data_IF_555232479617
#
_entry.id   IF_555232479617
#
_cell.length_a   1.000
_cell.length_b   1.000
_cell.length_c   1.000
_cell.angle_alpha   90.00
_cell.angle_beta   90.00
_cell.angle_gamma   90.00
#
_symmetry.space_group_name_H-M   'P 1'
#
loop_
_entity.id
_entity.type
_entity.pdbx_description
1 polymer ?
#
# COMPACT_ATOMS: atom_id res chain seq x y z
N UNK A 1 -0.68 11.57 -16.42
CA UNK A 1 -0.67 11.56 -14.93
C UNK A 1 0.56 10.79 -14.33
N UNK A 2 1.61 11.77 -13.89
CA UNK A 2 2.46 11.44 -13.08
C UNK A 2 2.48 11.80 -11.99
N UNK A 3 1.86 10.78 -10.86
CA UNK A 3 2.13 10.82 -9.60
C UNK A 3 2.82 10.19 -8.69
N UNK A 4 4.35 11.78 -8.36
CA UNK A 4 5.43 11.44 -7.60
C UNK A 4 4.64 10.37 -6.56
N UNK A 5 5.50 8.45 -7.12
CA UNK A 5 6.06 8.08 -6.04
C UNK A 5 7.02 7.78 -5.14
N UNK A 6 6.35 7.52 -3.58
CA UNK A 6 4.94 7.81 -2.82
C UNK A 6 5.12 9.15 -2.69
N UNK A 7 4.06 9.85 -2.47
CA UNK A 7 3.58 11.19 -2.13
C UNK A 7 4.10 10.95 -0.70
N UNK A 8 5.24 11.61 0.04
CA UNK A 8 5.39 12.01 1.74
C UNK A 8 4.11 12.14 2.14
N UNK A 9 3.47 11.11 3.10
CA UNK A 9 2.16 11.21 3.83
C UNK A 9 2.67 12.34 4.76
N UNK A 10 1.94 13.72 4.87
CA UNK A 10 2.06 14.48 5.99
C UNK A 10 1.19 14.18 7.53
N UNK A 11 0.42 13.63 7.39
CA UNK A 11 -0.06 12.58 8.51
C UNK A 11 -0.09 11.36 8.70
N UNK A 12 0.83 11.03 9.82
CA UNK A 12 1.12 9.94 10.32
C UNK A 12 1.02 9.75 11.27
N UNK A 13 -0.02 8.39 11.93
CA UNK A 13 0.05 8.07 13.21
C UNK A 13 0.74 7.28 13.16
N UNK A 14 1.57 6.80 14.47
CA UNK A 14 2.38 5.69 14.96
C UNK A 14 1.57 4.58 15.27
N UNK A 15 1.93 3.48 14.67
CA UNK A 15 1.41 2.46 15.20
C UNK A 15 1.77 1.95 16.18
N UNK A 16 1.91 1.94 17.98
CA UNK A 16 2.79 1.09 18.77
C UNK A 16 2.31 -0.14 18.57
N UNK A 17 3.69 -0.71 19.57
CA UNK A 17 3.72 -1.96 19.75
C UNK A 17 2.75 -2.24 20.73
N UNK A 18 2.65 -1.72 21.59
CA UNK A 18 1.40 -1.74 22.56
C UNK A 18 -0.21 -2.06 22.11
N UNK A 19 -0.55 -1.14 21.66
CA UNK A 19 -1.23 -0.81 20.95
C UNK A 19 -2.07 -1.74 19.41
N UNK A 20 -0.74 -2.29 18.42
CA UNK A 20 -1.23 -2.95 17.77
C UNK A 20 0.00 -3.88 17.65
N UNK A 21 0.09 -5.00 18.57
CA UNK A 21 0.87 -6.03 18.82
C UNK A 21 0.59 -7.24 18.04
N UNK A 22 -0.14 -7.41 17.24
CA UNK A 22 -0.74 -8.45 15.78
C UNK A 22 0.38 -7.86 14.51
N UNK A 23 -0.19 -6.72 14.30
CA UNK A 23 0.65 -5.81 13.50
C UNK A 23 2.00 -6.07 13.23
N UNK A 24 2.68 -5.58 14.51
CA UNK A 24 3.83 -5.58 14.71
C UNK A 24 4.61 -7.26 14.88
N UNK A 25 4.19 -8.06 14.93
CA UNK A 25 4.50 -9.36 15.08
C UNK A 25 4.51 -9.95 13.31
N UNK A 26 3.44 -9.10 12.70
CA UNK A 26 3.79 -9.70 11.34
C UNK A 26 4.27 -9.20 10.71
N UNK A 27 5.00 -8.20 10.75
CA UNK A 27 6.10 -7.23 10.65
C UNK A 27 7.50 -7.74 10.94
N UNK A 28 7.61 -8.09 11.76
CA UNK A 28 8.49 -8.85 12.81
C UNK A 28 8.94 -10.37 11.44
N UNK A 29 7.42 -10.64 11.51
CA UNK A 29 7.60 -12.18 10.58
C UNK A 29 8.17 -12.02 9.55
N UNK A 30 7.68 -11.03 8.60
CA UNK A 30 7.73 -11.04 7.12
C UNK A 30 9.51 -10.29 7.53
N UNK A 31 10.15 -9.82 8.14
CA UNK A 31 11.41 -9.12 7.83
C UNK A 31 11.80 -10.80 8.24
N UNK A 32 11.39 -11.69 8.85
CA UNK A 32 12.47 -12.63 9.41
C UNK A 32 12.61 -13.29 8.25
N UNK A 33 11.06 -13.22 7.68
CA UNK A 33 10.72 -14.72 6.57
C UNK A 33 12.24 -13.99 4.80
N UNK A 34 12.12 -12.79 5.03
CA UNK A 34 12.69 -12.37 4.20
C UNK A 34 14.51 -11.77 4.28
N UNK A 35 14.79 -11.96 5.38
CA UNK A 35 16.39 -11.92 5.88
C UNK A 35 16.71 -10.59 5.50
N UNK A 36 15.54 -10.35 5.94
CA UNK A 36 15.64 -7.98 6.04
C UNK A 36 15.51 -7.50 7.25
N UNK A 37 15.89 -6.20 7.05
CA UNK A 37 16.42 -5.84 8.83
C UNK A 37 14.69 -4.86 8.74
N UNK A 38 13.84 -5.08 9.91
CA UNK A 38 12.61 -4.41 10.32
C UNK A 38 12.86 -3.36 10.53
N UNK A 39 11.92 -2.00 9.99
CA UNK A 39 11.55 -1.21 10.15
C UNK A 39 11.84 -0.68 11.65
N UNK A 40 12.63 0.18 11.76
CA UNK A 40 12.19 1.30 13.16
C UNK A 40 10.87 2.13 13.64
N UNK A 41 10.08 2.02 12.46
CA UNK A 41 8.45 2.72 12.88
C UNK A 41 7.73 2.10 11.91
N UNK A 42 6.62 2.09 12.27
CA UNK A 42 5.44 1.33 11.58
C UNK A 42 4.10 2.64 11.80
N UNK A 43 3.57 3.18 10.91
CA UNK A 43 2.78 4.12 11.04
C UNK A 43 1.30 3.92 9.90
N UNK A 44 0.59 4.62 10.47
CA UNK A 44 -0.82 4.56 9.11
C UNK A 44 -0.68 6.18 9.12
N UNK A 45 -1.26 5.62 7.67
CA UNK A 45 -1.60 6.71 7.13
C UNK A 45 -3.00 7.25 6.30
N UNK A 46 -3.50 8.47 6.38
CA UNK A 46 -5.04 8.29 5.45
C UNK A 46 -5.14 8.30 4.08
N UNK A 47 -4.69 7.43 3.96
CA UNK A 47 -4.74 7.27 2.03
C UNK A 47 -4.51 5.27 2.02
N UNK A 48 -5.40 5.17 0.43
CA UNK A 48 -4.98 3.71 0.14
C UNK A 48 -3.94 3.71 -0.38
N UNK A 49 -2.81 3.21 0.33
CA UNK A 49 -1.63 2.92 -0.50
C UNK A 49 -0.34 2.62 0.49
N UNK A 50 0.60 1.80 0.35
CA UNK A 50 1.72 1.85 1.21
C UNK A 50 2.89 1.99 0.56
N UNK A 51 4.07 1.77 1.63
CA UNK A 51 5.11 2.43 1.14
C UNK A 51 5.96 2.29 2.18
N UNK A 52 7.80 2.96 2.04
CA UNK A 52 8.59 3.41 3.00
C UNK A 52 9.55 4.41 2.74
N UNK A 53 10.02 5.15 4.10
CA UNK A 53 10.29 6.15 3.85
C UNK A 53 12.03 6.01 5.44
N UNK A 54 12.79 6.71 4.58
CA UNK A 54 14.12 6.59 5.34
C UNK A 54 13.90 7.76 6.22
N UNK A 55 14.52 7.03 7.81
CA UNK A 55 14.50 8.23 8.26
C UNK A 55 16.25 8.55 8.96
N UNK A 56 16.83 7.73 8.18
CA UNK A 56 18.27 8.12 8.78
C UNK A 56 19.13 7.38 7.94
N UNK A 57 20.39 7.30 8.37
CA UNK A 57 21.50 6.10 7.04
C UNK A 57 21.04 4.75 7.73
N UNK A 58 20.53 4.28 8.86
CA UNK A 58 19.94 3.02 9.89
C UNK A 58 18.76 3.00 10.05
N UNK A 59 17.48 3.74 9.41
CA UNK A 59 16.23 4.13 10.59
C UNK A 59 15.18 4.27 9.25
N UNK A 60 14.09 3.78 9.10
CA UNK A 60 13.42 3.29 8.13
C UNK A 60 12.19 3.11 8.70
N UNK A 61 10.72 4.23 8.50
CA UNK A 61 9.68 4.03 8.73
C UNK A 61 8.76 3.01 7.27
N UNK A 62 8.20 2.19 7.53
CA UNK A 62 6.48 1.29 7.51
C UNK A 62 5.94 2.03 7.25
N UNK A 63 5.16 2.79 6.35
CA UNK A 63 3.16 3.39 6.46
C UNK A 63 2.50 2.24 6.01
N UNK A 64 1.46 2.38 6.10
CA UNK A 64 0.28 1.50 5.61
C UNK A 64 -1.04 2.27 5.85
N UNK A 65 -1.33 2.03 4.30
CA UNK A 65 -2.81 3.00 4.30
C UNK A 65 -3.54 2.19 5.41
N UNK A 66 -4.47 3.49 6.59
CA UNK A 66 -6.11 3.02 6.82
C UNK A 66 -6.94 1.93 6.03
N UNK A 67 -7.07 2.35 4.85
CA UNK A 67 -7.74 1.18 3.78
C UNK A 67 -7.03 0.31 3.32
N UNK A 68 -5.83 0.16 3.56
CA UNK A 68 -5.40 -1.58 3.87
C UNK A 68 -5.52 -2.44 4.97
N UNK A 69 -5.04 -1.64 6.38
CA UNK A 69 -5.05 -2.10 7.31
C UNK A 69 -6.69 -2.86 7.52
N UNK A 70 -7.42 -1.83 7.10
CA UNK A 70 -8.59 -2.68 7.50
C UNK A 70 -9.60 -3.13 6.69
N UNK A 71 -9.32 -2.88 5.75
CA UNK A 71 -9.59 -3.54 4.25
C UNK A 71 -8.94 -5.16 3.56
N UNK A 72 -8.18 -5.00 3.66
CA UNK A 72 -7.34 -6.15 3.54
C UNK A 72 -7.44 -7.06 4.82
N UNK A 73 -7.32 -8.85 4.50
CA UNK A 73 -7.14 -9.84 4.81
C UNK A 73 -5.68 -10.12 5.49
N UNK A 74 -5.77 -11.24 6.70
CA UNK A 74 -4.41 -11.21 6.88
C UNK A 74 -3.08 -11.42 6.01
N UNK A 75 -3.70 -12.15 5.29
CA UNK A 75 -2.32 -12.82 4.10
C UNK A 75 -1.83 -11.68 3.10
N UNK A 76 -3.02 -10.92 2.38
CA UNK A 76 -3.25 -9.74 1.39
C UNK A 76 -2.44 -8.75 2.77
N UNK A 77 -2.90 -8.43 3.49
CA UNK A 77 -1.69 -7.30 4.22
C UNK A 77 -0.29 -7.91 4.55
N UNK A 78 -0.17 -8.93 4.67
CA UNK A 78 1.06 -9.63 4.96
C UNK A 78 1.86 -9.69 3.83
N UNK A 79 1.52 -9.75 2.28
CA UNK A 79 1.55 -9.32 1.07
C UNK A 79 2.24 -8.01 1.00
N UNK A 80 1.46 -7.35 1.21
CA UNK A 80 1.80 -5.96 1.37
C UNK A 80 3.08 -5.63 1.93
N UNK A 81 2.80 -6.01 3.22
CA UNK A 81 4.14 -5.84 3.89
C UNK A 81 5.18 -6.43 2.97
N UNK A 82 5.65 -7.02 2.67
CA UNK A 82 6.35 -8.27 1.92
C UNK A 82 7.15 -7.71 0.79
N UNK A 83 6.30 -6.92 0.08
CA UNK A 83 6.34 -5.80 -1.40
C UNK A 83 7.47 -4.77 -0.44
N UNK A 84 6.71 -4.08 0.24
CA UNK A 84 7.13 -2.78 0.84
C UNK A 84 8.43 -3.60 1.38
N UNK A 85 9.05 -3.82 1.88
CA UNK A 85 9.75 -4.41 3.22
C UNK A 85 11.22 -5.03 2.03
N UNK A 86 11.21 -5.97 0.76
CA UNK A 86 11.50 -6.62 -0.35
C UNK A 86 12.04 -5.08 -1.31
N UNK A 87 11.43 -4.33 -1.37
CA UNK A 87 11.52 -2.80 -2.29
C UNK A 87 12.08 -2.06 -1.28
N UNK A 88 12.39 -2.11 -0.02
CA UNK A 88 13.01 -0.66 1.03
C UNK A 88 14.39 -2.03 0.73
N UNK A 89 14.74 -2.94 0.89
CA UNK A 89 16.06 -3.81 1.24
C UNK A 89 16.50 -3.25 -0.41
N UNK A 90 15.87 -3.50 -1.69
CA UNK A 90 16.87 -3.22 -2.76
C UNK A 90 16.64 -1.28 -2.48
N UNK A 91 16.71 -0.90 -2.34
CA UNK A 91 16.68 0.78 -1.65
C UNK A 91 17.30 1.38 -1.04
N UNK A 92 18.22 0.41 -0.09
CA UNK A 92 19.17 0.84 0.70
C UNK A 92 20.57 0.92 -0.30
N UNK A 93 20.82 0.06 -1.23
CA UNK A 93 21.87 1.04 -2.49
C UNK A 93 21.51 1.88 -2.53
N UNK A 94 22.49 3.30 -2.65
CA UNK A 94 22.38 4.67 -3.27
C UNK A 94 22.18 4.75 -4.31
N UNK A 95 22.09 3.45 -5.70
CA UNK A 95 21.92 4.36 -7.17
C UNK A 95 20.26 3.91 -7.39
N UNK A 96 20.31 2.81 -6.76
CA UNK A 96 18.58 2.09 -7.00
C UNK A 96 17.83 3.27 -5.92
N UNK A 97 18.33 4.12 -4.95
CA UNK A 97 17.16 5.16 -4.21
C UNK A 97 17.39 6.01 -5.05
N UNK A 98 18.27 6.58 -5.90
CA UNK A 98 18.61 7.37 -6.91
C UNK A 98 17.89 7.46 -7.60
N UNK A 99 17.51 6.36 -8.33
CA UNK A 99 16.84 6.01 -9.63
C UNK A 99 15.55 5.71 -9.53
N UNK A 100 14.87 5.56 -7.89
CA UNK A 100 13.26 5.45 -7.61
C UNK A 100 13.19 7.25 -7.34
N UNK A 101 14.28 8.19 -6.51
CA UNK A 101 13.80 9.11 -6.39
C UNK A 101 13.36 10.34 -7.99
N UNK A 102 14.70 9.89 -8.73
CA UNK A 102 14.46 10.63 -9.90
C UNK A 102 13.02 10.31 -10.74
N UNK A 103 12.39 8.85 -10.72
CA UNK A 103 11.45 8.01 -10.92
C UNK A 103 9.97 9.27 -10.50
N UNK A 104 10.25 9.88 -9.12
CA UNK A 104 9.11 10.20 -8.66
C UNK A 104 9.08 11.99 -8.74
N UNK A 105 10.58 11.87 -8.74
CA UNK A 105 10.57 13.53 -9.35
C UNK A 105 9.89 14.39 -9.79
N UNK A 106 9.48 14.06 -10.97
CA UNK A 106 8.56 14.72 -11.72
C UNK A 106 9.38 14.61 -13.33
N UNK A 107 8.79 15.50 -14.53
CA UNK A 107 9.19 15.14 -15.48
C UNK A 107 11.09 15.24 -16.04
N UNK A 108 11.47 13.90 -16.72
CA UNK A 108 12.49 13.91 -17.09
C UNK A 108 12.20 14.40 -18.59
N UNK A 109 13.11 15.57 -18.88
CA UNK A 109 13.22 16.12 -20.18
C UNK A 109 13.43 15.44 -21.58
N UNK A 110 14.31 14.30 -21.19
CA UNK A 110 14.82 13.34 -22.84
C UNK A 110 13.86 12.21 -22.55
N UNK A 111 13.13 12.01 -23.36
CA UNK A 111 12.17 10.49 -23.24
C UNK A 111 13.06 9.48 -23.73
N UNK A 112 14.63 9.31 -23.71
CA UNK A 112 14.99 7.83 -24.32
C UNK A 112 15.58 8.00 -22.03
N UNK A 113 16.05 8.66 -21.89
CA UNK A 113 16.38 8.85 -20.30
C UNK A 113 15.44 8.13 -19.16
N UNK A 114 14.19 8.98 -19.66
CA UNK A 114 13.02 8.22 -19.03
C UNK A 114 12.45 6.73 -19.17
N UNK A 115 12.68 6.58 -20.54
CA UNK A 115 12.05 5.13 -20.72
C UNK A 115 13.15 3.88 -19.93
N UNK A 116 14.36 4.64 -20.05
CA UNK A 116 15.39 4.02 -19.09
C UNK A 116 14.90 4.00 -17.89
N UNK A 117 15.10 4.65 -17.16
CA UNK A 117 14.42 5.06 -15.90
C UNK A 117 13.25 4.30 -15.26
N UNK A 118 12.49 4.43 -16.58
CA UNK A 118 10.76 3.88 -16.23
C UNK A 118 11.16 2.01 -16.06
N UNK A 119 11.69 1.31 -17.18
CA UNK A 119 12.64 0.53 -17.52
C UNK A 119 13.34 -0.58 -15.90
N UNK A 120 13.75 0.36 -15.43
CA UNK A 120 14.76 -0.03 -14.46
C UNK A 120 14.07 -0.08 -13.43
N UNK A 121 13.07 0.78 -13.27
CA UNK A 121 12.09 0.98 -11.85
C UNK A 121 11.10 -0.25 -11.99
N UNK A 122 10.41 -0.31 -13.26
CA UNK A 122 9.59 -1.24 -13.56
C UNK A 122 10.77 -3.24 -12.82
N UNK A 123 11.56 -3.27 -13.01
CA UNK A 123 12.56 -4.27 -12.92
C UNK A 123 12.30 -4.94 -11.71
N UNK A 124 12.72 -3.52 -10.92
CA UNK A 124 12.79 -3.19 -9.29
C UNK A 124 11.48 -3.82 -8.70
N UNK A 125 10.06 -3.13 -9.44
CA UNK A 125 9.04 -3.84 -8.82
C UNK A 125 8.59 -5.21 -8.91
N UNK A 126 8.70 -5.65 -10.18
CA UNK A 126 8.68 -7.03 -10.58
C UNK A 126 9.72 -7.72 -9.65
N UNK A 127 10.72 -7.53 -9.21
CA UNK A 127 11.44 -8.32 -8.04
C UNK A 127 10.80 -8.53 -6.91
N UNK A 128 10.67 -7.17 -6.42
CA UNK A 128 9.97 -7.26 -5.21
C UNK A 128 8.46 -7.70 -5.16
N UNK A 129 7.42 -7.92 -6.25
CA UNK A 129 6.70 -8.68 -6.54
C UNK A 129 6.91 -9.88 -6.04
N UNK A 130 7.84 -10.57 -6.96
CA UNK A 130 8.47 -12.12 -7.08
C UNK A 130 9.08 -12.35 -5.69
N UNK A 131 9.64 -11.63 -4.67
CA UNK A 131 9.74 -11.67 -3.55
C UNK A 131 9.00 -12.04 -2.53
N UNK A 132 7.68 -11.04 -2.75
CA UNK A 132 6.70 -10.86 -1.93
C UNK A 132 5.58 -12.33 -2.43
N UNK A 133 5.33 -12.76 -3.31
CA UNK A 133 4.62 -13.85 -4.03
C UNK A 133 5.16 -15.01 -2.98
N UNK A 134 6.65 -15.37 -2.66
CA UNK A 134 7.49 -16.04 -1.98
C UNK A 134 7.10 -15.94 -0.29
N UNK A 135 6.02 -15.22 0.40
CA UNK A 135 5.57 -14.91 1.85
C UNK A 135 3.93 -15.49 1.71
N UNK A 136 3.26 -14.64 0.56
CA UNK A 136 2.13 -14.60 0.47
C UNK A 136 1.54 -15.54 -0.24
N UNK A 137 2.30 -16.12 -1.30
CA UNK A 137 1.85 -16.78 -2.83
C UNK A 137 1.14 -15.45 -4.29
N UNK A 138 1.24 -16.08 -4.95
CA UNK A 138 0.39 -15.29 -6.30
C UNK A 138 -1.08 -14.71 -6.38
N UNK A 139 -1.72 -15.77 -5.89
CA UNK A 139 -2.88 -15.56 -6.17
C UNK A 139 -3.25 -14.06 -5.17
N UNK A 140 -2.87 -14.46 -3.71
CA UNK A 140 -2.98 -13.68 -2.70
C UNK A 140 -2.66 -11.80 -3.22
N UNK A 141 -1.20 -11.93 -3.82
CA UNK A 141 -0.41 -10.56 -4.19
C UNK A 141 -1.08 -10.43 -5.19
N UNK A 142 -1.71 -11.12 -6.30
CA UNK A 142 -3.00 -10.34 -7.28
C UNK A 142 -3.95 -10.09 -6.67
N UNK A 143 -4.96 -10.67 -5.41
CA UNK A 143 -6.15 -10.57 -5.05
C UNK A 143 -5.79 -9.07 -4.25
N UNK A 144 -4.56 -8.85 -3.53
CA UNK A 144 -4.37 -7.47 -2.90
C UNK A 144 -4.05 -6.61 -3.89
N UNK A 145 -3.29 -6.51 -4.65
CA UNK A 145 -2.77 -5.99 -6.23
C UNK A 145 -4.61 -5.07 -6.42
N UNK A 146 -5.38 -6.11 -6.77
CA UNK A 146 -6.96 -5.94 -7.49
C UNK A 146 -7.67 -5.14 -6.20
N UNK A 147 -7.66 -5.17 -5.15
CA UNK A 147 -8.34 -4.79 -4.27
C UNK A 147 -7.36 -3.51 -3.66
N UNK A 148 -6.43 -3.18 -3.65
CA UNK A 148 -5.45 -2.42 -3.42
C UNK A 148 -6.58 -0.83 -4.37
N UNK A 149 -6.10 -1.21 -5.76
CA UNK A 149 -6.52 -0.27 -6.82
C UNK A 149 -8.05 0.01 -6.14
N UNK A 150 -9.14 -1.26 -5.81
CA UNK A 150 -10.03 -0.86 -5.92
C UNK A 150 -10.39 -0.07 -4.70
N UNK A 151 -9.80 0.25 -3.78
CA UNK A 151 -9.64 0.96 -2.38
C UNK A 151 -9.36 2.03 -2.23
N UNK A 152 -8.47 2.41 -3.34
CA UNK A 152 -7.96 3.52 -4.16
C UNK A 152 -8.68 4.19 -4.61
N UNK A 153 -9.85 3.81 -5.27
CA UNK A 153 -10.50 4.36 -6.24
C UNK A 153 -11.75 4.64 -5.37
N UNK A 154 -12.61 4.28 -4.93
CA UNK A 154 -13.46 4.25 -3.74
C UNK A 154 -13.29 5.50 -2.90
N UNK A 155 -11.87 5.51 -2.34
CA UNK A 155 -11.73 5.84 -1.49
C UNK A 155 -11.51 7.41 -1.78
N UNK A 156 -10.81 7.71 -3.39
CA UNK A 156 -10.74 8.74 -3.95
C UNK A 156 -11.90 9.17 -4.44
N UNK A 157 -13.18 8.15 -4.69
CA UNK A 157 -14.33 8.86 -5.20
C UNK A 157 -15.23 9.65 -3.66
N UNK A 158 -15.19 8.99 -3.07
CA UNK A 158 -15.43 9.53 -1.79
C UNK A 158 -15.19 10.82 -1.05
N UNK A 159 -13.73 10.69 -0.95
CA UNK A 159 -12.60 12.40 -0.61
C UNK A 159 -13.61 12.91 -1.53
N UNK A 160 -13.23 12.93 -3.08
CA UNK A 160 -13.56 14.19 -4.33
C UNK A 160 -15.14 14.10 -4.09
N UNK A 161 -15.99 13.75 -3.28
CA UNK A 161 -17.29 13.84 -3.12
C UNK A 161 -17.90 14.44 -1.89
N UNK A 162 -17.65 14.10 -1.06
CA UNK A 162 -17.99 14.24 0.37
C UNK A 162 -16.87 15.05 1.64
N UNK A 163 -15.63 15.45 0.93
CA UNK A 163 -14.10 15.71 1.76
C UNK A 163 -13.20 16.41 0.59
N UNK A 164 -13.69 16.98 -0.33
CA UNK A 164 -12.81 18.03 -1.15
C UNK A 164 -12.20 18.85 -0.51
N UNK A 165 -12.91 19.58 0.69
CA UNK A 165 -12.10 20.26 1.45
C UNK A 165 -11.35 20.06 2.93
N UNK A 166 -11.94 18.65 2.93
CA UNK A 166 -11.50 18.52 4.72
C UNK A 166 -9.62 18.12 4.89
N UNK A 167 -9.73 17.13 3.83
CA UNK A 167 -8.00 16.95 3.85
C UNK A 167 -7.02 18.46 4.03
N UNK A 168 -7.34 20.04 3.47
CA UNK A 168 -6.66 20.82 3.80
C UNK A 168 -6.81 21.17 5.41
N UNK A 169 -7.87 20.71 6.02
CA UNK A 169 -8.05 21.56 7.41
C UNK A 169 -7.49 20.30 8.52
N UNK A 170 -6.78 19.34 8.55
CA UNK A 170 -5.82 18.36 9.01
C UNK A 170 -6.62 17.55 9.76
N UNK A 171 -8.23 17.57 9.54
CA UNK A 171 -9.32 16.74 10.48
C UNK A 171 -9.68 15.24 9.88
N UNK A 172 -9.04 14.39 10.43
CA UNK A 172 -8.81 13.25 10.42
C UNK A 172 -9.83 12.78 11.51
N UNK A 173 -11.03 12.09 11.28
CA UNK A 173 -11.99 11.25 12.53
C UNK A 173 -11.50 9.87 11.74
N UNK A 174 -11.78 8.69 12.57
CA UNK A 174 -12.14 7.53 12.46
C UNK A 174 -13.45 7.21 11.85
N UNK A 175 -14.39 8.23 12.23
CA UNK A 175 -15.62 8.33 11.45
C UNK A 175 -15.28 8.48 10.16
N UNK A 176 -14.54 9.17 9.61
CA UNK A 176 -14.73 9.47 8.35
C UNK A 176 -14.48 8.39 7.35
N UNK A 177 -13.10 7.19 7.78
CA UNK A 177 -12.75 6.00 7.70
C UNK A 177 -14.46 5.40 7.89
N UNK A 178 -14.96 5.51 8.92
CA UNK A 178 -16.21 4.44 9.05
C UNK A 178 -17.38 4.83 8.27
N UNK A 179 -17.18 6.32 7.91
CA UNK A 179 -18.40 6.79 6.67
C UNK A 179 -17.91 6.23 5.17
N UNK A 180 -16.58 6.07 4.61
CA UNK A 180 -16.35 5.76 3.45
C UNK A 180 -16.69 4.27 3.48
N UNK A 181 -16.34 3.26 4.91
CA UNK A 181 -16.58 1.71 4.83
C UNK A 181 -18.46 1.59 4.38
N UNK A 182 -19.08 2.43 5.09
CA UNK A 182 -20.79 1.99 5.35
C UNK A 182 -21.39 3.01 3.62
N UNK A 183 -20.61 4.14 3.00
CA UNK A 183 -20.94 4.24 1.71
C UNK A 183 -20.36 3.14 0.58
N UNK A 184 -18.80 2.56 0.98
CA UNK A 184 -19.16 1.22 -0.21
C UNK A 184 -19.52 0.25 0.07
N UNK A 185 -20.24 -0.24 1.05
CA UNK A 185 -21.31 -1.24 1.02
C UNK A 185 -22.75 -0.51 0.72
N UNK A 186 -22.85 0.27 1.16
CA UNK A 186 -24.25 0.71 1.12
C UNK A 186 -24.49 0.92 -0.70
N UNK A 187 -23.85 1.83 -1.44
CA UNK A 187 -24.06 1.91 -2.24
C UNK A 187 -23.18 0.84 -3.28
N UNK A 188 -23.04 -0.12 -3.06
CA UNK A 188 -22.41 -1.15 -3.39
C UNK A 188 -21.03 -1.07 -4.63
N UNK A 189 -19.96 0.43 -4.23
CA UNK A 189 -19.07 0.68 -4.91
C UNK A 189 -18.03 -0.22 -5.43
N UNK A 190 -17.60 -1.06 -4.72
CA UNK A 190 -16.61 -2.53 -5.21
C UNK A 190 -17.48 -3.11 -6.86
N UNK A 191 -18.86 -3.17 -6.76
CA UNK A 191 -19.51 -4.15 -7.84
C UNK A 191 -19.75 -2.68 -9.21
N UNK A 192 -20.00 -1.78 -8.50
CA UNK A 192 -20.08 -0.45 -9.61
C UNK A 192 -18.70 -0.02 -10.39
N UNK A 193 -17.17 -0.05 -9.63
CA UNK A 193 -16.00 0.20 -10.08
C UNK A 193 -15.63 -1.26 -10.98
N UNK A 194 -15.98 -2.27 -10.40
CA UNK A 194 -15.39 -3.59 -11.36
C UNK A 194 -16.54 -4.57 -10.86
N UNK A 195 -17.54 -4.38 -12.41
CA UNK A 195 -18.59 -5.46 -11.66
C UNK A 195 -18.12 -7.07 -12.01
N UNK A 196 -17.02 -7.73 -12.21
CA UNK A 196 -16.37 -8.56 -12.41
C UNK A 196 -15.33 -9.39 -10.71
N UNK A 197 -15.71 -8.03 -9.97
CA UNK A 197 -14.76 -8.56 -8.60
C UNK A 197 -15.85 -9.60 -7.94
N UNK A 198 -16.97 -9.03 -8.39
CA UNK A 198 -18.01 -9.81 -7.78
C UNK A 198 -18.29 -11.19 -7.90
N UNK A 199 -17.90 -11.29 -9.23
CA UNK A 199 -17.82 -13.05 -9.41
C UNK A 199 -16.27 -13.48 -9.07
N UNK A 200 -15.35 -12.97 -9.08
CA UNK A 200 -14.14 -13.48 -8.12
C UNK A 200 -13.84 -13.42 -6.91
N UNK A 201 -14.87 -12.61 -5.93
CA UNK A 201 -15.05 -13.12 -5.15
C UNK A 201 -16.39 -14.40 -4.56
N UNK A 202 -17.29 -14.05 -5.25
CA UNK A 202 -18.35 -15.27 -5.29
C UNK A 202 -17.64 -16.48 -5.06
N UNK A 203 -16.74 -16.96 -5.37
CA UNK A 203 -16.26 -18.47 -5.84
C UNK A 203 -15.29 -18.64 -4.89
N UNK A 204 -15.03 -17.96 -3.92
CA UNK A 204 -14.04 -17.99 -2.36
C UNK A 204 -14.86 -17.90 -1.30
N UNK A 205 -16.34 -17.72 -1.04
CA UNK A 205 -16.77 -17.97 -0.09
C UNK A 205 -17.11 -19.58 0.30
N UNK A 206 -16.42 -20.08 1.61
CA UNK A 206 -17.21 -21.54 1.37
C UNK A 206 -18.46 -21.46 1.67
N UNK A 207 -19.58 -22.15 0.96
CA UNK A 207 -20.76 -21.96 0.68
C UNK A 207 -21.69 -21.91 2.69
N UNK A 208 -21.66 -20.97 3.39
CA UNK A 208 -22.52 -21.26 4.64
C UNK A 208 -23.67 -21.58 4.06
N UNK A 209 -23.38 -23.22 5.18
CA UNK A 209 -24.60 -23.84 4.81
C UNK A 209 -25.90 -23.29 5.94
N UNK A 210 -26.77 -23.28 4.52
CA UNK A 210 -28.04 -22.96 5.53
C UNK A 210 -28.39 -23.89 6.10
#
# INVERSE_FOLDING_TARGET
>A
MGGAWPRRARHRHLARRADYPELHAMVDEVAGTLGVRRPSRVCFVPIADSGTTPLGPRRTELWIGLPYAMGFDRAELRGVIAFELALLEACRRWPVRALMDLYGSGPIKKDAVRTEIAAAVRALLVQADETACRVSDRRTMATALLRGALLSHSLGWFLGRYAADLPSCGLFAVDFYQGWRWKVYEDDLPARLMPRYRELYAADRPATGS
#
